data_IF_374727791715
#
_entry.id   IF_374727791715
#
_cell.length_a   1.000
_cell.length_b   1.000
_cell.length_c   1.000
_cell.angle_alpha   90.00
_cell.angle_beta   90.00
_cell.angle_gamma   90.00
#
_symmetry.space_group_name_H-M   'P 1'
#
loop_
_entity.id
_entity.type
_entity.pdbx_description
1 polymer ?
#
# COMPACT_ATOMS: atom_id res chain seq x y z
N UNK A 1 20.79 15.62 6.78
CA UNK A 1 21.42 13.91 7.52
C UNK A 1 20.26 13.26 6.67
N UNK A 2 19.84 12.67 5.85
CA UNK A 2 18.47 11.60 5.08
C UNK A 2 18.03 10.91 6.21
N UNK A 3 17.49 11.46 7.28
CA UNK A 3 16.24 10.51 7.84
C UNK A 3 16.22 9.20 7.52
N UNK A 4 16.61 8.84 8.86
CA UNK A 4 16.42 7.19 9.70
C UNK A 4 15.24 6.75 9.13
N UNK A 5 14.10 7.46 8.57
CA UNK A 5 12.95 7.06 8.64
C UNK A 5 12.21 5.90 7.25
N UNK A 6 13.12 5.43 6.62
CA UNK A 6 12.83 5.14 5.52
C UNK A 6 13.54 3.50 5.93
N UNK A 7 13.88 3.14 6.92
CA UNK A 7 14.50 1.64 7.56
C UNK A 7 13.59 0.79 7.24
N UNK A 8 13.83 0.13 6.11
CA UNK A 8 12.73 -1.23 5.82
C UNK A 8 11.84 -0.77 4.71
N UNK A 9 11.66 0.69 4.44
CA UNK A 9 10.91 1.17 3.39
C UNK A 9 11.55 1.53 2.09
N UNK A 10 11.07 1.36 0.83
CA UNK A 10 11.15 2.12 -0.47
C UNK A 10 10.26 3.29 -0.80
N UNK A 11 10.79 4.14 -1.24
CA UNK A 11 10.09 5.33 -1.37
C UNK A 11 9.63 4.63 -3.02
N UNK A 12 7.76 4.99 -2.94
CA UNK A 12 7.15 5.02 -4.27
C UNK A 12 6.13 6.19 -4.16
N UNK A 13 6.70 7.73 -4.94
CA UNK A 13 5.74 8.33 -5.13
C UNK A 13 6.20 9.14 -4.02
N UNK A 14 4.70 9.89 -3.61
CA UNK A 14 4.58 10.10 -2.39
C UNK A 14 4.36 9.38 -0.78
N UNK A 15 4.75 8.10 -1.12
CA UNK A 15 4.40 7.58 -0.21
C UNK A 15 5.82 6.45 0.08
N UNK A 16 5.71 6.19 1.57
CA UNK A 16 7.23 5.14 1.61
C UNK A 16 6.89 3.63 1.85
N UNK A 17 7.03 2.48 1.14
CA UNK A 17 6.14 1.20 1.22
C UNK A 17 6.99 0.45 1.69
N UNK A 18 6.20 -0.70 2.71
CA UNK A 18 7.33 -1.79 3.46
C UNK A 18 7.69 -3.21 2.35
N UNK A 19 8.24 -4.01 2.38
CA UNK A 19 8.35 -5.14 1.68
C UNK A 19 6.63 -5.93 1.73
N UNK A 20 5.40 -6.03 2.57
CA UNK A 20 4.63 -6.42 2.17
C UNK A 20 3.75 -5.92 1.08
N UNK A 21 3.91 -4.18 1.06
CA UNK A 21 3.05 -3.03 0.18
C UNK A 21 3.73 -3.38 -1.07
N UNK A 22 4.23 -4.07 -1.77
CA UNK A 22 4.95 -4.47 -3.35
C UNK A 22 4.64 -3.65 -4.15
N UNK A 23 4.71 -2.68 -4.76
CA UNK A 23 3.87 -2.80 -6.28
C UNK A 23 2.79 -1.13 -5.60
N UNK A 24 2.79 -1.27 -3.99
CA UNK A 24 2.11 0.04 -3.87
C UNK A 24 2.26 1.35 -4.81
N UNK A 25 1.85 2.47 -4.94
CA UNK A 25 2.56 3.65 -5.36
C UNK A 25 1.19 5.15 -5.08
N UNK A 26 1.92 6.17 -4.19
CA UNK A 26 1.19 7.33 -4.20
C UNK A 26 1.42 8.19 -4.79
N UNK A 27 0.54 9.23 -5.07
CA UNK A 27 0.27 10.67 -6.37
C UNK A 27 -0.42 11.38 -5.48
N UNK A 28 0.10 12.78 -5.60
CA UNK A 28 -0.51 13.83 -5.22
C UNK A 28 -1.20 14.34 -5.98
N UNK A 29 -2.68 14.44 -5.89
CA UNK A 29 -3.69 14.96 -7.04
C UNK A 29 -3.92 16.13 -6.91
N UNK A 30 -4.08 16.62 -5.86
CA UNK A 30 -3.89 18.28 -5.42
C UNK A 30 -3.63 18.48 -3.89
N UNK A 31 -3.74 19.64 -3.17
CA UNK A 31 -3.92 20.25 -2.35
C UNK A 31 -4.34 19.45 -1.24
N UNK A 32 -3.68 18.66 -0.43
CA UNK A 32 -4.14 17.89 0.81
C UNK A 32 -4.97 16.81 -0.21
N UNK A 33 -5.02 16.42 -1.28
CA UNK A 33 -5.47 14.94 -2.04
C UNK A 33 -4.57 13.95 -2.70
N UNK A 34 -4.15 13.08 -1.71
CA UNK A 34 -3.24 11.48 -2.06
C UNK A 34 -4.18 10.77 -2.60
N UNK A 35 -3.54 10.18 -3.95
CA UNK A 35 -4.14 9.15 -4.46
C UNK A 35 -2.98 7.70 -4.17
N UNK A 36 -3.71 6.80 -3.85
CA UNK A 36 -2.72 5.64 -3.47
C UNK A 36 -3.40 4.34 -4.51
N UNK A 37 -2.70 3.46 -4.88
CA UNK A 37 -3.12 2.65 -5.72
C UNK A 37 -2.07 1.23 -5.67
N UNK A 38 -2.28 0.37 -6.41
CA UNK A 38 -1.66 -1.15 -6.15
C UNK A 38 -2.16 -1.89 -4.86
N UNK A 39 -2.98 -1.56 -4.01
CA UNK A 39 -3.67 -2.47 -3.06
C UNK A 39 -5.59 -2.84 -3.42
N UNK A 40 -5.97 -4.06 -2.38
CA UNK A 40 -7.04 -3.83 -2.70
C UNK A 40 -8.24 -3.03 -2.05
N UNK A 41 -7.69 -1.90 -0.87
CA UNK A 41 -8.06 -0.99 -0.30
C UNK A 41 -7.33 -1.15 1.35
N UNK A 42 -8.31 -0.74 2.15
CA UNK A 42 -8.10 -0.96 3.54
C UNK A 42 -7.23 -2.15 4.24
N UNK A 43 -7.10 -2.62 5.35
CA UNK A 43 -6.75 -3.69 6.34
C UNK A 43 -8.31 -3.75 6.84
N UNK A 44 -8.88 -5.19 6.60
CA UNK A 44 -10.29 -5.59 7.33
C UNK A 44 -9.92 -6.15 8.57
N UNK A 45 -8.78 -5.96 9.15
CA UNK A 45 -8.34 -6.40 10.29
C UNK A 45 -7.61 -5.17 11.06
N UNK A 46 -8.18 -4.84 12.42
CA UNK A 46 -7.00 -3.91 13.16
C UNK A 46 -7.59 -2.46 12.56
N UNK A 47 -6.02 -1.92 12.76
CA UNK A 47 -5.77 -0.23 12.41
C UNK A 47 -6.13 -0.18 11.05
N UNK A 48 -6.23 0.56 10.60
CA UNK A 48 -6.53 1.50 8.91
C UNK A 48 -5.86 2.66 8.58
N UNK A 49 -5.64 3.89 9.80
CA UNK A 49 -5.23 4.83 9.58
C UNK A 49 -4.64 5.51 10.49
N UNK A 50 -3.29 5.68 10.82
CA UNK A 50 -3.54 6.54 12.32
C UNK A 50 -2.95 8.01 11.29
N UNK A 51 -3.29 8.78 11.85
CA UNK A 51 -3.17 10.39 11.75
C UNK A 51 -1.77 11.42 12.45
N UNK A 52 -0.77 12.41 12.42
CA UNK A 52 0.04 12.54 13.00
C UNK A 52 -0.50 13.10 14.15
N UNK A 53 0.20 13.21 15.43
CA UNK A 53 -0.37 13.95 16.40
C UNK A 53 1.14 14.61 16.96
N UNK A 54 0.69 15.72 17.56
CA UNK A 54 1.73 16.54 18.44
C UNK A 54 2.05 15.64 19.60
N UNK A 55 3.34 16.71 20.01
CA UNK A 55 3.64 15.65 21.86
C UNK A 55 2.51 15.45 22.83
N UNK A 56 1.42 16.86 22.68
CA UNK A 56 0.50 16.36 23.36
C UNK A 56 -0.67 15.79 22.98
N UNK A 57 -0.38 14.55 21.89
CA UNK A 57 -1.64 13.91 21.57
C UNK A 57 -2.73 15.13 20.44
N UNK A 58 -2.77 15.62 20.18
CA UNK A 58 -3.10 16.58 19.13
C UNK A 58 -3.37 16.46 18.01
N UNK A 59 -4.28 16.09 17.48
CA UNK A 59 -4.34 15.74 16.15
C UNK A 59 -3.83 16.67 15.23
N UNK A 60 -2.52 16.96 13.97
CA UNK A 60 -1.88 17.94 13.77
C UNK A 60 -3.33 18.31 12.31
N UNK A 61 -3.84 17.68 11.74
CA UNK A 61 -4.90 17.38 10.25
C UNK A 61 -6.17 16.70 10.42
N UNK A 62 -6.72 17.00 9.87
CA UNK A 62 -8.07 16.53 9.75
C UNK A 62 -8.03 15.70 8.63
N UNK A 63 -7.79 14.16 8.63
CA UNK A 63 -7.89 13.30 7.34
C UNK A 63 -8.87 12.42 7.44
N UNK A 64 -9.68 12.40 5.80
CA UNK A 64 -10.47 11.63 5.37
C UNK A 64 -10.34 10.50 4.44
N UNK A 65 -10.43 9.25 4.67
CA UNK A 65 -9.77 8.12 3.40
C UNK A 65 -10.71 7.66 3.23
N UNK A 66 -11.02 7.15 1.36
CA UNK A 66 -12.23 6.67 0.93
C UNK A 66 -11.58 5.68 -0.21
N UNK A 67 -11.89 4.27 0.01
CA UNK A 67 -11.51 3.39 -0.90
C UNK A 67 -12.69 3.49 -1.86
N UNK A 68 -12.11 3.58 -3.52
CA UNK A 68 -12.90 2.90 -4.73
C UNK A 68 -13.19 1.61 -5.15
N UNK A 69 -13.89 1.29 -5.92
CA UNK A 69 -14.38 -0.11 -6.17
C UNK A 69 -13.62 -0.78 -7.05
N UNK A 70 -12.25 -0.51 -7.01
CA UNK A 70 -10.94 -0.84 -7.95
C UNK A 70 -9.76 -0.82 -6.51
N UNK A 71 -9.98 -0.54 -5.34
CA UNK A 71 -8.80 -1.10 -4.61
C UNK A 71 -8.17 0.62 -4.13
N UNK A 72 -8.50 1.64 -4.87
CA UNK A 72 -7.69 2.93 -5.76
C UNK A 72 -8.03 3.50 -4.19
N UNK A 73 -6.92 3.88 -3.20
CA UNK A 73 -7.18 4.62 -2.00
C UNK A 73 -7.58 6.06 -2.20
N UNK A 74 -8.48 7.38 -1.61
CA UNK A 74 -8.02 8.60 -1.54
C UNK A 74 -7.96 8.99 0.05
N UNK A 75 -6.62 9.47 0.14
CA UNK A 75 -6.37 10.57 1.36
C UNK A 75 -6.55 12.02 1.10
N UNK A 76 -7.38 12.42 1.51
CA UNK A 76 -8.39 14.19 1.56
C UNK A 76 -7.36 14.42 3.73
N UNK A 77 -6.59 15.46 3.06
CA UNK A 77 -6.22 16.22 4.55
C UNK A 77 -6.57 17.67 4.44
N UNK A 78 -7.03 17.95 5.38
CA UNK A 78 -7.36 19.06 5.77
C UNK A 78 -7.18 19.98 6.56
N UNK A 79 -7.38 21.10 7.13
CA UNK A 79 -7.20 21.61 8.47
C UNK A 79 -8.89 21.54 9.17
N UNK A 80 -8.34 21.08 10.73
CA UNK A 80 -9.08 21.07 11.20
C UNK A 80 -10.52 22.18 11.75
N UNK A 81 -11.42 22.14 11.94
CA UNK A 81 -12.79 22.91 11.54
C UNK A 81 -13.57 22.69 13.06
N UNK A 82 -14.06 23.29 14.01
CA UNK A 82 -14.89 23.36 14.65
C UNK A 82 -15.87 23.80 13.92
N UNK A 83 -16.95 22.54 13.94
CA UNK A 83 -18.55 22.72 14.13
C UNK A 83 -19.37 23.41 15.38
N UNK A 84 -19.79 24.28 15.12
CA UNK A 84 -20.64 24.55 16.56
C UNK A 84 -22.20 24.40 16.64
N UNK A 85 -22.37 23.71 15.46
CA UNK A 85 -23.60 22.79 15.40
C UNK A 85 -23.88 21.88 15.73
N UNK A 86 -22.72 21.29 15.48
CA UNK A 86 -22.68 19.24 15.50
C UNK A 86 -21.95 19.52 17.01
N UNK A 87 -21.18 20.22 17.46
CA UNK A 87 -20.14 20.26 18.71
C UNK A 87 -19.07 19.26 18.32
N UNK A 88 -18.68 18.82 16.81
CA UNK A 88 -17.51 18.16 15.81
C UNK A 88 -16.37 18.61 15.52
N UNK A 89 -15.57 17.89 15.21
CA UNK A 89 -13.99 18.82 14.24
C UNK A 89 -14.50 18.21 13.12
N UNK A 90 -14.86 18.67 12.14
CA UNK A 90 -15.06 18.62 10.77
C UNK A 90 -13.88 18.79 10.12
N UNK A 91 -13.31 18.19 8.69
CA UNK A 91 -13.01 19.20 7.47
C UNK A 91 -13.35 20.48 7.20
N UNK A 92 -12.07 21.38 7.39
CA UNK A 92 -12.15 22.79 6.87
C UNK A 92 -11.42 22.65 5.46
N UNK A 93 -10.63 23.74 5.09
CA UNK A 93 -10.16 23.88 4.08
C UNK A 93 -8.82 22.60 3.45
N UNK A 94 -8.61 22.68 2.19
CA UNK A 94 -7.74 21.81 2.28
C UNK A 94 -6.23 22.11 2.80
N UNK A 95 -5.48 20.93 3.19
CA UNK A 95 -4.02 21.41 3.51
C UNK A 95 -2.88 19.91 2.95
N UNK A 96 -2.08 20.18 2.63
CA UNK A 96 -0.61 19.00 2.52
C UNK A 96 -0.53 18.64 4.23
N UNK A 97 0.10 17.54 4.06
CA UNK A 97 0.61 17.10 5.39
C UNK A 97 1.82 18.15 5.32
N UNK A 98 1.93 18.24 7.55
CA UNK A 98 2.80 18.79 7.47
C UNK A 98 3.93 18.29 7.76
N UNK A 99 5.17 19.15 7.66
CA UNK A 99 6.59 18.89 7.12
C UNK A 99 6.96 18.15 8.36
N UNK A 100 8.01 16.85 8.10
CA UNK A 100 8.56 15.90 8.95
C UNK A 100 7.81 14.77 9.68
N UNK A 101 6.31 15.09 9.12
CA UNK A 101 5.02 13.95 9.18
C UNK A 101 4.78 13.30 8.54
N UNK A 102 4.12 12.05 8.23
CA UNK A 102 3.70 11.11 7.48
C UNK A 102 2.18 10.34 8.29
N UNK A 103 1.03 9.87 7.27
CA UNK A 103 0.26 9.51 7.72
C UNK A 103 0.34 8.02 7.84
N UNK A 104 0.28 6.96 8.78
CA UNK A 104 0.73 5.91 8.54
C UNK A 104 -1.27 4.72 7.72
N UNK A 105 -0.46 4.27 6.52
CA UNK A 105 -1.94 3.18 6.14
C UNK A 105 -1.62 1.93 6.09
N UNK A 106 -2.31 1.42 6.61
CA UNK A 106 -2.58 -0.18 6.62
C UNK A 106 -3.64 -0.57 5.55
N UNK A 107 -3.05 -1.46 4.72
CA UNK A 107 -3.59 -2.22 3.30
C UNK A 107 -3.65 -3.36 3.63
N UNK A 108 -4.70 -4.09 2.36
CA UNK A 108 -5.13 -5.19 1.93
C UNK A 108 -4.41 -5.39 0.98
N UNK A 109 -3.32 -5.85 0.91
CA UNK A 109 -2.64 -6.50 -0.36
C UNK A 109 -3.45 -7.85 -1.08
N UNK A 110 -3.15 -7.90 -2.28
CA UNK A 110 -2.84 -8.87 -3.33
C UNK A 110 -2.48 -9.89 -2.81
N UNK A 111 -2.87 -11.73 -2.69
CA UNK A 111 -2.25 -12.82 -2.50
C UNK A 111 -0.77 -12.61 -3.63
N UNK A 112 -0.05 -12.60 -2.96
CA UNK A 112 1.54 -12.82 -3.68
C UNK A 112 1.60 -14.24 -4.44
N UNK A 113 1.40 -14.69 -5.77
CA UNK A 113 1.71 -15.87 -6.33
C UNK A 113 3.07 -16.26 -5.65
N UNK A 114 3.31 -17.19 -4.57
CA UNK A 114 4.29 -18.50 -4.82
C UNK A 114 4.58 -18.76 -5.95
N UNK A 115 5.80 -18.36 -6.69
CA UNK A 115 6.43 -19.09 -7.60
C UNK A 115 6.74 -19.97 -6.91
N UNK A 116 6.16 -21.71 -6.99
CA UNK A 116 6.86 -22.56 -6.90
C UNK A 116 8.25 -22.88 -7.87
N UNK A 117 9.55 -22.80 -7.27
CA UNK A 117 10.60 -22.90 -8.03
C UNK A 117 10.66 -24.62 -7.70
N UNK A 118 10.07 -25.22 -8.71
CA UNK A 118 10.04 -26.95 -9.13
C UNK A 118 11.98 -26.92 -9.04
N UNK A 119 12.29 -27.78 -8.24
CA UNK A 119 13.74 -28.29 -8.28
C UNK A 119 13.77 -28.61 -9.47
N UNK A 120 15.61 -28.29 -10.14
CA UNK A 120 15.72 -28.45 -11.45
C UNK A 120 15.69 -30.10 -11.77
N UNK A 121 15.66 -31.00 -10.75
CA UNK A 121 15.73 -32.60 -11.11
C UNK A 121 14.30 -33.34 -11.87
N UNK A 122 13.88 -32.20 -12.01
CA UNK A 122 11.98 -32.68 -12.49
C UNK A 122 12.01 -32.44 -13.86
N UNK A 123 13.21 -31.92 -14.53
CA UNK A 123 13.39 -31.97 -16.20
C UNK A 123 13.80 -33.15 -16.35
N UNK A 124 14.46 -34.17 -16.52
CA UNK A 124 15.05 -35.23 -16.61
C UNK A 124 13.89 -36.28 -17.63
N UNK A 125 14.25 -35.68 -19.01
CA UNK A 125 14.01 -36.50 -19.83
C UNK A 125 13.09 -37.73 -20.27
N UNK A 126 12.21 -37.75 -20.93
CA UNK A 126 11.44 -38.90 -21.51
C UNK A 126 11.39 -38.99 -22.78
N UNK A 127 13.08 -38.99 -23.48
CA UNK A 127 13.36 -39.80 -24.72
C UNK A 127 13.80 -41.38 -24.68
N UNK A 128 12.78 -42.05 -24.23
CA UNK A 128 13.29 -43.11 -24.62
C UNK A 128 12.12 -43.65 -26.24
N UNK A 129 12.67 -43.11 -27.21
CA UNK A 129 12.13 -43.81 -28.74
C UNK A 129 12.99 -45.24 -28.87
N UNK A 130 11.27 -45.86 -28.53
CA UNK A 130 11.44 -47.45 -28.77
C UNK A 130 12.04 -47.91 -30.45
N UNK A 131 13.47 -47.88 -30.60
CA UNK A 131 13.51 -48.45 -31.71
C UNK A 131 13.62 -50.40 -31.47
N UNK A 132 11.56 -50.65 -32.25
CA UNK A 132 11.72 -51.53 -32.47
C UNK A 132 11.83 -51.74 -33.88
N UNK A 133 12.92 -53.13 -34.35
CA UNK A 133 12.44 -53.46 -35.92
C UNK A 133 12.70 -54.83 -35.78
N UNK A 134 11.81 -55.71 -35.62
CA UNK A 134 12.02 -57.11 -36.00
C UNK A 134 12.77 -57.55 -37.19
N UNK A 135 13.31 -58.83 -37.45
CA UNK A 135 13.60 -59.10 -38.56
C UNK A 135 14.09 -60.33 -38.27
N UNK A 136 13.01 -61.72 -37.99
CA UNK A 136 13.63 -63.44 -38.23
C UNK A 136 13.10 -63.73 -39.63
N UNK A 137 14.44 -64.23 -40.23
CA UNK A 137 14.40 -65.43 -40.99
C UNK A 137 15.75 -65.49 -41.91
#
# INVERSE_FOLDING_TARGET
MADDYLDGFTLSGYAAVNGEAEGVSAERVSVGVYKVTGALGFAEEGWNIEVPQDVNGNRLCFVSANTGKDGTIYVKVSKRRFDIDTAAIVAGEPMDIPEGRWIDLRLAMPAREEVEVLPPDALVSNDDVSSETNAVS
#
